data_IF_126355892837
#
_entry.id   IF_126355892837
#
_cell.length_a   1.000
_cell.length_b   1.000
_cell.length_c   1.000
_cell.angle_alpha   90.00
_cell.angle_beta   90.00
_cell.angle_gamma   90.00
#
_symmetry.space_group_name_H-M   'P 1'
#
loop_
_entity.id
_entity.type
_entity.pdbx_description
1 polymer ?
#
# COMPACT_ATOMS: atom_id res chain seq x y z
N UNK A 1 5.18 -15.16 24.49
CA UNK A 1 3.52 -15.19 24.79
C UNK A 1 2.79 -15.14 23.86
N UNK A 2 1.98 -16.22 22.92
CA UNK A 2 1.50 -16.23 22.02
C UNK A 2 0.30 -14.86 21.90
N UNK A 3 0.66 -14.30 20.52
CA UNK A 3 -0.27 -13.48 20.04
C UNK A 3 -2.05 -14.43 19.93
N UNK A 4 -3.07 -13.64 20.53
CA UNK A 4 -4.39 -13.95 20.50
C UNK A 4 -4.97 -13.56 19.14
N UNK A 5 -5.66 -14.41 18.34
CA UNK A 5 -6.35 -13.56 17.04
C UNK A 5 -7.87 -14.11 17.35
N UNK A 6 -8.54 -13.29 16.78
CA UNK A 6 -10.43 -13.69 16.91
C UNK A 6 -11.33 -13.09 15.62
N UNK A 7 -12.36 -14.08 15.37
CA UNK A 7 -12.93 -13.36 14.52
C UNK A 7 -14.59 -13.41 14.65
N UNK A 8 -15.00 -12.31 14.10
CA UNK A 8 -16.49 -11.84 14.49
C UNK A 8 -17.10 -11.26 13.42
N UNK A 9 -18.32 -11.25 13.30
CA UNK A 9 -19.53 -10.18 12.84
C UNK A 9 -19.45 -10.78 11.31
N UNK A 10 -18.79 -11.95 10.44
CA UNK A 10 -18.66 -12.31 9.44
C UNK A 10 -19.59 -13.78 8.90
N UNK A 11 -20.18 -13.94 7.84
CA UNK A 11 -20.17 -14.90 7.44
C UNK A 11 -19.50 -16.33 7.46
N UNK A 12 -20.43 -17.35 8.12
CA UNK A 12 -19.80 -19.08 7.88
C UNK A 12 -18.52 -19.06 7.29
N UNK A 13 -19.14 -18.93 5.87
CA UNK A 13 -18.22 -19.35 4.56
C UNK A 13 -17.09 -18.37 4.84
N UNK A 14 -17.06 -17.26 5.01
CA UNK A 14 -15.67 -15.90 5.07
C UNK A 14 -14.83 -16.50 6.74
N UNK A 15 -15.54 -16.87 7.45
CA UNK A 15 -15.35 -17.25 9.05
C UNK A 15 -14.33 -18.44 8.26
N UNK A 16 -15.06 -19.79 8.13
CA UNK A 16 -13.88 -20.82 7.67
C UNK A 16 -12.96 -20.48 6.61
N UNK A 17 -12.92 -19.18 5.32
CA UNK A 17 -11.74 -19.13 4.93
C UNK A 17 -10.65 -18.58 5.40
N UNK A 18 -10.78 -17.34 6.34
CA UNK A 18 -10.12 -17.00 6.97
C UNK A 18 -9.26 -17.64 7.74
N UNK A 19 -9.88 -18.28 8.81
CA UNK A 19 -9.53 -19.40 9.68
C UNK A 19 -8.48 -20.13 9.28
N UNK A 20 -8.70 -20.87 7.67
CA UNK A 20 -7.86 -21.11 7.29
C UNK A 20 -6.60 -20.44 6.32
N UNK A 21 -6.47 -19.72 6.14
CA UNK A 21 -6.07 -18.98 5.36
C UNK A 21 -4.86 -18.83 6.73
N UNK A 22 -5.74 -17.90 8.03
CA UNK A 22 -4.57 -17.62 9.07
C UNK A 22 -4.09 -18.54 9.29
N UNK A 23 -4.67 -20.23 9.14
CA UNK A 23 -4.22 -21.13 9.95
C UNK A 23 -2.43 -21.49 9.11
N UNK A 24 -2.84 -21.02 7.87
CA UNK A 24 -1.64 -21.71 7.00
C UNK A 24 -0.72 -20.52 7.15
N UNK A 25 -0.87 -19.23 6.67
CA UNK A 25 -0.18 -17.97 7.44
C UNK A 25 0.65 -18.22 8.68
N UNK A 26 0.21 -18.79 10.17
CA UNK A 26 0.52 -18.81 11.06
C UNK A 26 1.71 -19.77 11.26
N UNK A 27 1.47 -20.83 10.42
CA UNK A 27 2.41 -22.07 10.24
C UNK A 27 3.99 -21.10 9.53
N UNK A 28 3.61 -20.31 8.29
CA UNK A 28 4.68 -19.41 7.87
C UNK A 28 5.35 -18.74 8.43
N UNK A 29 5.14 -18.36 9.77
CA UNK A 29 4.90 -17.13 10.57
C UNK A 29 5.87 -18.32 12.49
N UNK A 30 5.80 -19.91 12.23
CA UNK A 30 6.51 -20.01 13.19
C UNK A 30 5.26 -20.50 14.35
N UNK A 31 3.90 -20.29 14.31
CA UNK A 31 3.40 -20.51 15.17
C UNK A 31 2.80 -19.68 16.38
N UNK A 32 3.14 -18.45 16.04
CA UNK A 32 3.39 -17.24 17.10
C UNK A 32 1.50 -16.99 17.61
N UNK A 33 0.31 -17.34 16.88
CA UNK A 33 -0.84 -17.03 17.05
C UNK A 33 -1.35 -17.97 17.29
N UNK A 34 -2.60 -17.89 17.69
CA UNK A 34 -3.56 -18.41 19.15
C UNK A 34 -4.93 -17.82 18.55
N UNK A 35 -5.97 -18.93 17.45
CA UNK A 35 -7.04 -18.44 17.41
C UNK A 35 -7.86 -18.57 18.54
N UNK A 36 -8.94 -17.50 18.94
CA UNK A 36 -9.61 -17.55 19.96
C UNK A 36 -11.24 -17.34 19.31
N UNK A 37 -11.72 -17.22 20.08
CA UNK A 37 -13.32 -16.39 20.64
C UNK A 37 -12.90 -14.82 20.27
N UNK A 38 -13.51 -14.15 19.28
CA UNK A 38 -13.54 -13.05 19.09
C UNK A 38 -13.76 -11.83 20.37
N UNK A 39 -14.17 -12.34 21.25
CA UNK A 39 -14.45 -11.60 23.03
C UNK A 39 -13.31 -11.57 24.00
N UNK A 40 -12.43 -12.97 23.62
CA UNK A 40 -11.26 -13.33 24.07
C UNK A 40 -9.81 -12.92 23.69
N UNK A 41 -9.75 -12.60 22.21
CA UNK A 41 -8.95 -12.78 21.53
C UNK A 41 -8.48 -10.99 21.84
N UNK A 42 -7.06 -10.77 22.34
CA UNK A 42 -6.74 -9.46 21.81
C UNK A 42 -6.81 -8.23 20.65
N UNK A 43 -6.75 -9.61 19.38
CA UNK A 43 -7.01 -8.82 18.25
C UNK A 43 -8.17 -9.37 17.14
N UNK A 44 -8.72 -8.79 16.77
CA UNK A 44 -10.14 -9.23 15.91
C UNK A 44 -10.57 -8.65 15.22
N UNK A 45 -10.56 -9.20 13.82
CA UNK A 45 -11.25 -9.25 12.92
C UNK A 45 -12.51 -9.13 12.14
N UNK A 46 -13.02 -7.91 11.97
CA UNK A 46 -14.47 -7.48 11.88
C UNK A 46 -14.91 -7.63 10.13
N UNK A 47 -15.63 -7.98 9.78
CA UNK A 47 -16.26 -7.67 8.41
C UNK A 47 -17.24 -6.65 8.08
N UNK A 48 -16.73 -5.53 8.06
CA UNK A 48 -17.19 -4.00 7.87
C UNK A 48 -18.44 -4.36 6.55
N UNK A 49 -18.06 -5.19 5.64
CA UNK A 49 -19.24 -4.94 4.78
C UNK A 49 -20.36 -5.88 5.19
N UNK A 50 -20.20 -6.75 6.51
CA UNK A 50 -21.38 -7.69 6.39
C UNK A 50 -22.39 -6.68 7.41
N UNK A 51 -23.93 -6.90 7.28
CA UNK A 51 -24.68 -5.62 8.47
C UNK A 51 -24.29 -6.07 9.99
N UNK A 52 -23.60 -6.91 10.20
CA UNK A 52 -23.01 -7.20 12.12
C UNK A 52 -22.04 -6.53 12.10
N UNK A 53 -21.07 -6.29 11.16
CA UNK A 53 -19.79 -5.82 10.82
C UNK A 53 -19.64 -4.14 12.23
N UNK A 54 -19.91 -2.93 11.44
CA UNK A 54 -20.26 -1.93 12.39
C UNK A 54 -20.53 -2.27 13.96
N UNK A 55 -21.18 -2.84 14.23
CA UNK A 55 -22.08 -2.79 15.73
C UNK A 55 -21.01 -3.52 16.63
N UNK A 56 -20.50 -4.66 15.34
CA UNK A 56 -19.30 -6.11 16.27
C UNK A 56 -18.05 -4.65 16.38
N UNK A 57 -18.18 -4.23 15.32
CA UNK A 57 -16.79 -3.07 16.03
C UNK A 57 -16.86 -1.67 16.71
N UNK A 58 -18.03 -1.51 17.08
CA UNK A 58 -18.41 -0.50 17.81
C UNK A 58 -18.07 -0.66 19.50
N UNK A 59 -18.92 -2.65 19.93
CA UNK A 59 -18.74 -3.18 20.72
C UNK A 59 -17.08 -3.54 21.20
N UNK A 60 -16.68 -3.78 20.33
CA UNK A 60 -14.88 -3.98 20.53
C UNK A 60 -13.73 -2.49 20.79
N UNK A 61 -14.29 -1.91 20.19
CA UNK A 61 -13.48 -0.47 20.35
C UNK A 61 -14.22 0.21 21.38
N UNK A 62 -15.50 -0.06 21.94
CA UNK A 62 -15.68 0.33 23.34
C UNK A 62 -15.35 -0.61 24.72
N UNK A 63 -14.49 -1.83 24.28
CA UNK A 63 -13.69 -2.09 25.28
C UNK A 63 -11.98 -2.28 25.01
N UNK A 64 -11.88 -0.97 23.51
CA UNK A 64 -10.18 -1.19 23.55
C UNK A 64 -9.44 -1.95 22.83
N UNK A 65 -9.99 -2.97 22.64
CA UNK A 65 -9.73 -3.83 21.56
C UNK A 65 -8.91 -3.66 20.21
N UNK A 66 -7.94 -4.32 19.82
CA UNK A 66 -7.50 -3.69 18.48
C UNK A 66 -8.49 -4.68 17.27
N UNK A 67 -9.26 -3.84 16.55
CA UNK A 67 -9.92 -4.33 15.66
C UNK A 67 -9.36 -4.01 14.04
N UNK A 68 -9.54 -5.00 13.70
CA UNK A 68 -9.09 -5.23 12.28
C UNK A 68 -10.42 -5.39 11.17
N UNK A 69 -10.72 -4.26 10.59
CA UNK A 69 -11.56 -4.35 9.41
C UNK A 69 -11.47 -5.05 7.77
N UNK A 70 -12.22 -5.76 7.91
CA UNK A 70 -11.82 -6.54 6.82
C UNK A 70 -13.17 -5.99 5.58
N UNK A 71 -12.60 -5.65 4.90
CA UNK A 71 -13.71 -4.19 4.08
C UNK A 71 -13.16 -4.39 2.32
N UNK A 72 -13.98 -4.07 1.32
CA UNK A 72 -13.66 -3.65 -0.14
C UNK A 72 -13.56 -2.10 -0.07
N UNK A 73 -13.78 -1.33 1.20
CA UNK A 73 -13.68 0.13 1.03
C UNK A 73 -12.30 0.21 1.27
N UNK A 74 -11.77 1.44 0.29
CA UNK A 74 -10.52 1.62 0.61
C UNK A 74 -10.30 2.92 2.32
N UNK A 75 -11.09 2.84 2.79
CA UNK A 75 -11.02 3.58 4.11
C UNK A 75 -12.07 2.89 4.93
N UNK A 76 -11.25 2.70 5.77
CA UNK A 76 -12.13 1.91 7.26
C UNK A 76 -11.76 2.89 8.43
N UNK A 77 -12.75 2.56 9.50
CA UNK A 77 -12.34 3.21 10.95
C UNK A 77 -11.92 2.57 11.94
N UNK A 78 -10.55 1.51 11.36
CA UNK A 78 -10.62 0.24 12.24
C UNK A 78 -9.16 0.68 11.88
N UNK A 79 -8.02 0.18 13.31
CA UNK A 79 -6.70 0.73 13.21
C UNK A 79 -6.03 -0.24 12.03
N UNK A 80 -6.37 -1.31 11.63
CA UNK A 80 -5.87 -2.58 10.98
C UNK A 80 -7.18 -2.86 9.94
N UNK A 81 -6.23 -2.61 8.36
CA UNK A 81 -7.58 -3.11 7.74
C UNK A 81 -7.27 -4.30 6.53
N UNK A 82 -8.24 -5.16 6.65
CA UNK A 82 -7.90 -6.29 5.32
C UNK A 82 -8.93 -5.90 4.46
N UNK A 83 -8.28 -5.41 2.92
CA UNK A 83 -8.40 -5.49 1.89
C UNK A 83 -9.46 -6.99 1.53
N UNK A 84 -10.40 -6.79 0.69
CA UNK A 84 -11.08 -7.71 -0.03
C UNK A 84 -10.93 -7.64 -1.71
N UNK A 85 -10.51 -8.57 -2.24
CA UNK A 85 -10.65 -9.91 -1.73
C UNK A 85 -9.38 -9.86 -1.10
N UNK A 86 -8.90 -10.83 0.01
CA UNK A 86 -8.24 -11.84 0.58
C UNK A 86 -7.58 -12.70 0.26
N UNK A 87 -6.03 -12.79 0.47
CA UNK A 87 -4.82 -13.70 -0.48
C UNK A 87 -4.44 -14.31 1.00
N UNK A 88 -3.63 -15.54 0.90
CA UNK A 88 -2.82 -15.83 1.81
C UNK A 88 -1.62 -15.16 2.44
N UNK A 89 -1.09 -14.32 1.01
CA UNK A 89 0.23 -13.25 1.14
C UNK A 89 -0.88 -12.45 1.80
N UNK A 90 -1.72 -11.78 1.97
CA UNK A 90 -2.50 -10.44 2.40
C UNK A 90 -2.41 -10.43 4.11
N UNK A 91 -2.57 -12.15 3.95
CA UNK A 91 -3.01 -12.49 5.66
C UNK A 91 -1.43 -12.58 6.34
N UNK A 92 -0.57 -13.03 5.73
CA UNK A 92 0.38 -13.26 6.17
C UNK A 92 1.28 -11.64 6.64
N UNK A 93 0.56 -10.91 5.76
CA UNK A 93 1.58 -9.89 5.59
C UNK A 93 0.43 -8.87 7.20
N UNK A 94 -0.74 -9.00 7.30
CA UNK A 94 -1.48 -8.13 8.50
C UNK A 94 -0.69 -8.84 9.91
N UNK A 95 -1.17 -10.23 9.75
CA UNK A 95 -0.12 -10.76 11.31
C UNK A 95 1.17 -10.36 11.35
N UNK A 96 1.74 -9.96 10.38
CA UNK A 96 3.32 -9.77 10.66
C UNK A 96 3.29 -8.36 10.97
N UNK A 97 2.41 -6.96 10.81
CA UNK A 97 2.19 -5.68 11.12
C UNK A 97 1.51 -5.78 12.14
N UNK A 98 0.63 -6.94 12.85
CA UNK A 98 -0.50 -6.63 13.91
C UNK A 98 0.99 -7.27 15.00
N UNK A 99 1.59 -8.51 14.71
CA UNK A 99 2.52 -8.99 15.86
C UNK A 99 3.78 -7.61 15.96
N UNK A 100 4.43 -6.79 14.73
CA UNK A 100 5.20 -5.98 14.74
C UNK A 100 4.48 -4.76 16.48
N UNK A 101 3.27 -4.09 15.69
CA UNK A 101 2.63 -3.64 16.91
C UNK A 101 2.65 -4.04 18.17
N UNK A 102 2.34 -5.39 18.43
CA UNK A 102 2.53 -5.89 19.43
C UNK A 102 3.90 -5.91 20.29
N UNK A 103 4.69 -5.38 19.23
CA UNK A 103 6.22 -5.42 19.96
C UNK A 103 6.34 -6.94 20.36
N UNK A 104 5.42 -8.76 19.63
CA UNK A 104 5.95 -9.75 19.69
C UNK A 104 6.81 -9.91 18.62
N UNK A 105 8.35 -10.47 19.28
CA UNK A 105 9.11 -11.26 18.37
C UNK A 105 8.64 -12.38 17.13
N UNK A 106 8.32 -12.14 15.86
CA UNK A 106 7.82 -13.38 15.11
C UNK A 106 9.26 -14.14 14.72
N UNK A 107 9.69 -15.19 14.44
CA UNK A 107 10.51 -15.86 14.08
C UNK A 107 10.59 -15.01 12.57
N UNK A 108 11.57 -13.70 12.82
CA UNK A 108 12.07 -13.04 11.52
C UNK A 108 12.27 -13.89 10.48
N UNK A 109 12.01 -13.71 9.51
CA UNK A 109 11.96 -14.36 7.73
C UNK A 109 13.41 -13.69 7.64
N UNK A 110 14.47 -14.46 7.27
CA UNK A 110 15.83 -14.33 7.28
C UNK A 110 16.24 -12.52 6.50
N UNK A 111 16.50 -11.89 7.27
CA UNK A 111 16.42 -10.73 6.59
C UNK A 111 16.74 -10.72 4.98
N UNK A 112 16.05 -9.82 4.46
CA UNK A 112 16.84 -9.70 3.21
C UNK A 112 17.63 -9.46 3.55
N UNK A 113 19.37 -10.11 2.81
CA UNK A 113 20.42 -9.69 2.58
C UNK A 113 20.40 -8.16 2.30
N UNK A 114 21.03 -7.10 3.05
CA UNK A 114 20.72 -5.68 2.35
C UNK A 114 21.39 -5.53 0.86
N UNK A 115 19.82 -5.13 -0.20
CA UNK A 115 20.25 -5.61 -1.58
C UNK A 115 21.37 -4.28 -1.76
N UNK A 116 22.39 -5.27 -2.21
CA UNK A 116 23.63 -4.69 -3.00
C UNK A 116 23.41 -2.91 -3.35
N UNK A 117 23.73 -2.11 -2.75
CA UNK A 117 23.81 -0.73 -3.14
C UNK A 117 23.58 -0.74 -4.68
N UNK A 118 22.85 -0.09 -6.26
CA UNK A 118 23.57 -0.36 -6.98
C UNK A 118 25.18 -0.17 -7.65
N UNK A 119 25.24 -0.89 -7.68
CA UNK A 119 26.94 0.24 -8.07
C UNK A 119 26.84 1.24 -9.06
N UNK A 120 27.48 2.48 -7.94
CA UNK A 120 26.89 3.96 -8.65
C UNK A 120 28.07 3.70 -10.17
N UNK A 121 26.99 4.01 -10.91
CA UNK A 121 26.67 3.81 -12.53
C UNK A 121 28.27 4.91 -12.38
N UNK A 122 29.50 4.85 -12.54
CA UNK A 122 30.25 5.37 -12.74
C UNK A 122 30.16 5.71 -14.41
N UNK A 123 29.78 7.17 -13.76
CA UNK A 123 29.62 7.58 -14.58
C UNK A 123 30.89 7.63 -16.13
N UNK A 124 30.83 6.88 -17.06
CA UNK A 124 31.48 6.72 -18.41
C UNK A 124 31.57 8.41 -19.10
N UNK A 125 32.94 8.85 -18.81
CA UNK A 125 33.12 10.41 -19.12
C UNK A 125 32.96 10.24 -20.41
N UNK A 126 31.81 10.76 -20.97
CA UNK A 126 31.74 11.06 -22.87
C UNK A 126 33.11 11.32 -22.88
N UNK A 127 33.87 10.74 -24.18
CA UNK A 127 35.21 11.24 -24.92
C UNK A 127 34.78 13.26 -24.97
N UNK A 128 35.73 13.82 -24.59
CA UNK A 128 35.75 15.40 -25.36
C UNK A 128 36.17 14.99 -26.93
N UNK A 129 35.11 14.96 -27.54
CA UNK A 129 35.19 14.99 -28.84
C UNK A 129 35.72 16.73 -29.15
N UNK A 130 36.99 16.74 -29.79
CA UNK A 130 37.44 17.88 -30.19
C UNK A 130 37.00 19.10 -30.63
N UNK A 131 37.40 20.41 -30.10
CA UNK A 131 36.81 21.83 -30.54
C UNK A 131 37.26 21.47 -32.29
N UNK A 132 36.33 21.90 -33.36
CA UNK A 132 36.94 22.74 -34.47
C UNK A 132 36.97 24.18 -33.72
N UNK A 133 38.03 25.18 -35.02
CA UNK A 133 38.02 26.13 -34.77
C UNK A 133 37.41 27.26 -35.21
N UNK A 134 37.89 28.98 -34.14
CA UNK A 134 37.32 30.22 -34.44
C UNK A 134 36.68 30.70 -35.74
N UNK A 135 35.89 31.51 -35.64
CA UNK A 135 35.11 32.37 -36.85
C UNK A 135 35.93 33.20 -37.74
N UNK A 136 34.91 33.98 -38.67
CA UNK A 136 35.52 34.86 -39.81
C UNK A 136 34.15 34.56 -40.80
N UNK A 137 33.97 35.90 -41.20
CA UNK A 137 32.55 36.82 -41.09
C UNK A 137 31.63 36.56 -42.39
N UNK A 138 30.29 37.54 -41.84
CA UNK A 138 29.22 38.15 -42.74
C UNK A 138 29.31 38.36 -44.13
N UNK A 139 27.97 38.85 -44.94
CA UNK A 139 26.57 38.89 -44.84
C UNK A 139 26.04 38.72 -45.73
N UNK A 140 24.67 39.32 -45.40
CA UNK A 140 23.71 39.50 -46.14
C UNK A 140 21.85 39.02 -46.13
N UNK A 141 21.31 38.74 -45.00
CA UNK A 141 19.85 38.74 -45.33
C UNK A 141 19.01 39.85 -45.70
N UNK A 142 18.42 40.17 -46.92
CA UNK A 142 17.49 41.07 -46.94
C UNK A 142 16.03 40.93 -46.17
N UNK A 143 15.36 41.65 -45.67
CA UNK A 143 13.78 41.43 -44.65
C UNK A 143 12.71 41.07 -45.38
N UNK A 144 12.06 39.79 -45.19
CA UNK A 144 10.67 39.59 -45.24
C UNK A 144 9.52 40.59 -45.15
N UNK A 145 8.70 40.82 -45.67
CA UNK A 145 7.83 41.82 -44.98
C UNK A 145 6.82 41.44 -44.44
N UNK A 146 6.36 41.82 -43.08
CA UNK A 146 5.39 42.45 -42.28
C UNK A 146 4.17 40.80 -42.01
N UNK A 147 3.46 40.66 -41.21
CA UNK A 147 2.17 40.37 -41.13
C UNK A 147 1.40 41.08 -41.15
N UNK A 148 0.56 41.32 -42.23
CA UNK A 148 -0.81 42.22 -41.95
C UNK A 148 -2.15 41.83 -41.08
N UNK A 149 -3.00 42.57 -40.82
CA UNK A 149 -3.65 41.86 -39.16
C UNK A 149 -4.95 41.89 -40.06
N UNK A 150 -6.01 41.99 -38.75
CA UNK A 150 -7.36 41.14 -38.82
C UNK A 150 -8.08 42.18 -39.22
N UNK A 151 -9.45 41.54 -39.41
CA UNK A 151 -10.38 42.67 -39.92
C UNK A 151 -11.67 42.85 -39.08
N UNK A 152 -11.53 43.70 -38.26
CA UNK A 152 -13.08 44.25 -37.25
C UNK A 152 -14.08 44.87 -38.47
N UNK A 153 -15.07 44.44 -38.48
CA UNK A 153 -16.12 44.89 -39.13
C UNK A 153 -17.05 46.08 -38.30
N UNK A 154 -17.07 46.96 -39.14
CA UNK A 154 -17.65 48.77 -38.86
C UNK A 154 -19.60 48.34 -39.06
N UNK A 155 -20.17 48.86 -38.46
CA UNK A 155 -21.93 48.77 -38.77
C UNK A 155 -21.82 49.73 -39.88
N UNK A 156 -23.38 49.85 -40.62
CA UNK A 156 -24.49 49.95 -40.58
C UNK A 156 -25.08 50.27 -42.28
N UNK A 157 -26.70 49.83 -42.11
CA UNK A 157 -27.51 50.43 -42.59
C UNK A 157 -28.76 50.48 -42.02
#
# INVERSE_FOLDING_TARGET
MALTLGLTGMDRDTESQLSDAIKDANGRLGGAWQLLPGDEAEYVIVDMDSMYGPMSWLRLHATGKQVVGLTTASRTQTDFRLERPFDAHSVSQLLTALAEAAGAPLAAPPAPAPAAAPPAVVAVAAPVAAAPPTPAPSPSQPPAPAATPAPVPVAAS
#
